data_IF_631947068418
#
_entry.id   IF_631947068418
#
_cell.length_a   1.000
_cell.length_b   1.000
_cell.length_c   1.000
_cell.angle_alpha   90.00
_cell.angle_beta   90.00
_cell.angle_gamma   90.00
#
_symmetry.space_group_name_H-M   'P 1'
#
loop_
_entity.id
_entity.type
_entity.pdbx_description
1 polymer ?
#
# COMPACT_ATOMS: atom_id res chain seq x y z
N UNK A 1 -14.26 -1.11 16.20
CA UNK A 1 -12.65 -2.06 15.46
C UNK A 1 -11.67 -2.20 16.18
N UNK A 2 -11.40 -3.70 16.09
CA UNK A 2 -9.63 -3.90 16.51
C UNK A 2 -8.99 -3.16 16.04
N UNK A 3 -8.14 -1.68 16.36
CA UNK A 3 -7.34 -0.97 15.96
C UNK A 3 -5.81 -2.15 15.44
N UNK A 4 -5.70 -2.61 16.76
CA UNK A 4 -4.48 -3.46 16.65
C UNK A 4 -3.73 -4.09 15.36
N UNK A 5 -5.15 -4.95 14.45
CA UNK A 5 -4.53 -5.40 13.21
C UNK A 5 -4.32 -4.37 12.28
N UNK A 6 -5.00 -3.48 12.13
CA UNK A 6 -3.82 -1.90 11.04
C UNK A 6 -2.63 -1.83 11.59
N UNK A 7 -2.59 -1.78 12.56
CA UNK A 7 -1.12 -1.47 13.13
C UNK A 7 -0.09 -2.77 13.13
N UNK A 8 -0.81 -3.60 13.53
CA UNK A 8 0.23 -4.70 12.94
C UNK A 8 0.70 -4.70 11.56
N UNK A 9 -0.22 -4.68 10.63
CA UNK A 9 -0.37 -4.57 9.32
C UNK A 9 0.35 -3.89 8.70
N UNK A 10 0.40 -2.56 9.09
CA UNK A 10 1.43 -1.58 8.93
C UNK A 10 2.87 -2.01 9.53
N UNK A 11 3.17 -2.46 10.52
CA UNK A 11 4.94 -2.76 10.88
C UNK A 11 5.32 -3.69 9.74
N UNK A 12 4.13 -4.89 9.63
CA UNK A 12 4.49 -5.61 8.54
C UNK A 12 5.06 -5.48 7.11
N UNK A 13 3.89 -4.39 6.73
CA UNK A 13 4.03 -3.44 5.40
C UNK A 13 5.60 -3.02 5.56
N UNK A 14 6.24 -2.33 6.92
CA UNK A 14 7.56 -1.52 6.74
C UNK A 14 8.59 -2.89 6.77
N UNK A 15 8.16 -4.01 7.33
CA UNK A 15 9.38 -5.57 7.35
C UNK A 15 9.33 -6.17 5.95
N UNK A 16 8.09 -6.29 5.36
CA UNK A 16 8.10 -6.56 4.07
C UNK A 16 8.83 -5.38 3.07
N UNK A 17 8.63 -4.51 3.08
CA UNK A 17 8.85 -3.72 2.38
C UNK A 17 10.68 -3.27 2.34
N UNK A 18 11.19 -3.38 3.46
CA UNK A 18 12.82 -3.63 3.92
C UNK A 18 12.79 -5.23 3.02
N UNK A 19 12.65 -6.30 3.20
CA UNK A 19 13.01 -7.33 2.84
C UNK A 19 13.00 -7.47 1.12
N UNK A 20 11.80 -6.57 0.86
CA UNK A 20 11.80 -6.17 -1.31
C UNK A 20 13.08 -5.23 -1.41
N UNK A 21 12.96 -4.34 -0.47
CA UNK A 21 14.13 -3.45 -0.89
C UNK A 21 15.60 -3.74 -1.06
N UNK A 22 15.71 -4.85 -0.40
CA UNK A 22 16.86 -5.71 -0.27
C UNK A 22 17.34 -6.33 -1.12
N UNK A 23 16.51 -7.29 -1.60
CA UNK A 23 16.05 -8.36 -2.66
C UNK A 23 16.40 -7.11 -4.01
N UNK A 24 16.03 -6.29 -4.58
CA UNK A 24 15.83 -5.50 -5.47
C UNK A 24 17.20 -4.84 -5.40
N UNK A 25 18.32 -4.50 -4.92
CA UNK A 25 19.65 -3.88 -4.57
C UNK A 25 20.09 -5.22 -5.25
N UNK A 26 19.99 -6.24 -4.69
CA UNK A 26 20.68 -7.47 -4.97
C UNK A 26 20.11 -8.07 -6.53
N UNK A 27 19.48 -7.16 -7.51
CA UNK A 27 19.75 -7.81 -8.63
C UNK A 27 18.14 -8.44 -8.63
N UNK A 28 16.91 -8.63 -8.03
CA UNK A 28 15.83 -8.61 -8.15
C UNK A 28 15.13 -7.87 -8.85
N UNK A 29 13.94 -8.80 -9.75
CA UNK A 29 13.19 -7.54 -10.56
C UNK A 29 12.17 -6.91 -10.10
N UNK A 30 11.61 -6.30 -9.84
CA UNK A 30 10.54 -5.39 -9.33
C UNK A 30 9.17 -6.26 -9.76
N UNK A 31 8.84 -6.32 -11.27
CA UNK A 31 7.83 -7.48 -11.55
C UNK A 31 7.53 -8.22 -10.96
N UNK A 32 8.69 -8.98 -10.95
CA UNK A 32 8.49 -10.01 -10.20
C UNK A 32 8.54 -10.29 -8.81
N UNK A 33 8.90 -9.94 -8.15
CA UNK A 33 8.67 -9.30 -6.10
C UNK A 33 6.86 -8.81 -6.59
N UNK A 34 6.51 -8.05 -7.57
CA UNK A 34 4.72 -7.91 -7.76
C UNK A 34 4.01 -9.28 -7.62
N UNK A 35 4.55 -9.67 -8.77
CA UNK A 35 3.73 -11.00 -8.79
C UNK A 35 4.10 -12.00 -7.89
N UNK A 36 5.29 -12.08 -7.14
CA UNK A 36 5.07 -13.06 -6.03
C UNK A 36 4.26 -12.54 -4.73
N UNK A 37 4.00 -11.16 -4.44
CA UNK A 37 3.49 -10.79 -3.36
C UNK A 37 1.80 -11.22 -3.85
N UNK A 38 1.18 -10.86 -5.12
CA UNK A 38 0.04 -10.99 -5.63
C UNK A 38 -0.29 -12.38 -5.23
N UNK A 39 0.45 -13.40 -5.67
CA UNK A 39 0.34 -15.12 -5.56
C UNK A 39 0.52 -15.31 -4.40
N UNK A 40 1.21 -14.58 -3.10
CA UNK A 40 1.16 -14.39 -1.65
C UNK A 40 -0.39 -14.14 -1.34
N UNK A 41 -0.78 -12.92 -1.55
CA UNK A 41 -2.21 -12.45 -1.35
C UNK A 41 -3.27 -13.58 -1.78
N UNK A 42 -3.41 -13.96 -2.49
CA UNK A 42 -4.13 -15.33 -2.98
C UNK A 42 -4.24 -16.31 -1.93
N UNK A 43 -2.71 -16.95 -1.48
CA UNK A 43 -2.58 -17.97 -0.80
C UNK A 43 -2.61 -17.27 0.72
N UNK A 44 -2.80 -16.64 1.15
CA UNK A 44 -3.13 -15.93 1.97
C UNK A 44 -4.40 -15.81 2.45
N UNK A 45 -5.19 -15.67 1.54
CA UNK A 45 -6.88 -15.48 1.52
C UNK A 45 -7.54 -16.92 1.25
N UNK A 46 -6.63 -17.77 0.55
CA UNK A 46 -7.68 -18.80 0.45
C UNK A 46 -7.99 -19.38 1.72
N UNK A 47 -7.77 -19.64 3.05
CA UNK A 47 -8.13 -20.37 4.01
C UNK A 47 -8.95 -19.70 4.32
N UNK A 48 -9.53 -18.46 4.95
CA UNK A 48 -10.62 -17.50 4.95
C UNK A 48 -12.25 -18.07 4.27
N UNK A 49 -12.11 -18.99 3.16
CA UNK A 49 -13.37 -19.66 2.12
C UNK A 49 -13.74 -20.68 3.87
N UNK A 50 -12.62 -21.44 4.37
CA UNK A 50 -13.32 -22.04 5.99
C UNK A 50 -13.73 -21.49 7.11
N UNK A 51 -12.90 -20.74 7.34
CA UNK A 51 -13.49 -19.73 8.63
C UNK A 51 -14.08 -18.83 8.54
N UNK A 52 -14.64 -17.91 7.56
CA UNK A 52 -15.65 -17.34 7.54
C UNK A 52 -16.69 -17.29 6.27
N UNK A 53 -17.04 -18.09 6.32
CA UNK A 53 -18.44 -19.00 5.20
C UNK A 53 -19.62 -18.00 5.24
N UNK A 54 -19.70 -17.13 4.23
CA UNK A 54 -20.48 -16.30 3.47
C UNK A 54 -21.82 -16.53 2.62
N UNK A 55 -22.60 -16.12 2.45
CA UNK A 55 -23.74 -16.23 1.57
C UNK A 55 -23.37 -15.58 -0.06
N UNK A 56 -23.32 -16.33 -0.75
CA UNK A 56 -22.90 -15.71 -2.31
C UNK A 56 -23.79 -15.16 -2.46
N UNK A 57 -23.79 -13.53 -3.07
CA UNK A 57 -24.53 -12.84 -3.89
C UNK A 57 -23.78 -12.10 -5.04
N UNK A 58 -24.77 -12.49 -6.26
CA UNK A 58 -24.23 -11.74 -7.98
C UNK A 58 -23.65 -10.35 -7.75
N UNK A 59 -23.67 -9.36 -6.96
CA UNK A 59 -23.57 -8.00 -6.31
C UNK A 59 -21.98 -8.23 -5.80
N UNK A 60 -21.80 -8.97 -4.75
CA UNK A 60 -20.86 -9.00 -4.20
C UNK A 60 -19.85 -10.18 -4.96
N UNK A 61 -19.75 -10.81 -5.68
CA UNK A 61 -19.30 -11.35 -6.87
C UNK A 61 -18.33 -10.25 -7.69
N UNK A 62 -19.25 -9.74 -8.32
CA UNK A 62 -18.85 -8.85 -9.14
C UNK A 62 -18.25 -7.75 -8.39
N UNK A 63 -18.43 -7.17 -7.25
CA UNK A 63 -17.80 -6.30 -6.61
C UNK A 63 -16.26 -6.55 -6.26
N UNK A 64 -16.06 -8.45 -5.65
CA UNK A 64 -15.05 -9.13 -5.79
C UNK A 64 -13.81 -8.98 -7.08
N UNK A 65 -14.14 -9.00 -8.27
CA UNK A 65 -13.82 -8.99 -9.62
C UNK A 65 -13.78 -7.38 -9.45
N UNK A 66 -14.56 -6.68 -9.53
CA UNK A 66 -14.11 -5.03 -9.47
C UNK A 66 -12.40 -4.51 -8.98
N UNK A 67 -12.63 -4.90 -7.54
CA UNK A 67 -11.78 -4.65 -6.20
C UNK A 67 -10.55 -5.05 -6.72
N UNK A 68 -10.71 -6.51 -7.37
CA UNK A 68 -9.13 -7.14 -7.68
C UNK A 68 -8.33 -6.36 -9.08
N UNK A 69 -9.32 -5.60 -9.63
CA UNK A 69 -9.04 -5.41 -10.80
C UNK A 69 -8.60 -3.98 -10.99
N UNK A 70 -8.86 -3.11 -9.90
CA UNK A 70 -8.88 -1.91 -9.51
C UNK A 70 -7.38 -1.75 -8.48
N UNK A 71 -6.95 -2.93 -7.74
CA UNK A 71 -6.08 -2.85 -6.81
C UNK A 71 -4.97 -3.36 -8.29
N UNK A 72 -5.36 -4.44 -9.46
CA UNK A 72 -4.34 -4.65 -10.48
C UNK A 72 -3.90 -3.09 -10.75
N UNK A 73 -5.10 -2.17 -11.30
CA UNK A 73 -4.62 -0.87 -11.95
C UNK A 73 -3.62 -0.18 -10.88
N UNK A 74 -3.99 0.01 -9.83
CA UNK A 74 -3.21 0.98 -9.02
C UNK A 74 -1.96 0.33 -8.83
N UNK A 75 -1.65 -0.72 -8.77
CA UNK A 75 -0.38 -1.59 -8.56
C UNK A 75 0.74 -1.56 -9.68
N UNK A 76 -0.31 -1.16 -11.26
CA UNK A 76 0.44 -1.22 -12.31
C UNK A 76 0.86 0.65 -12.47
N UNK A 77 -0.06 0.73 -12.31
CA UNK A 77 0.25 2.69 -11.76
C UNK A 77 1.76 2.75 -10.86
N UNK A 78 1.32 2.18 -9.61
CA UNK A 78 2.50 2.52 -8.60
C UNK A 78 3.75 1.97 -8.93
N UNK A 79 3.74 0.75 -9.82
CA UNK A 79 4.95 0.28 -10.25
C UNK A 79 5.85 1.13 -11.82
N UNK A 80 4.76 1.63 -12.19
CA UNK A 80 5.35 2.65 -13.11
C UNK A 80 5.79 4.42 -12.73
N UNK A 81 5.20 4.99 -11.21
CA UNK A 81 6.05 5.66 -10.75
C UNK A 81 6.96 5.83 -10.41
N UNK A 82 7.41 4.43 -9.71
CA UNK A 82 8.74 3.87 -9.09
C UNK A 82 10.03 3.52 -10.21
N UNK A 83 9.24 3.03 -11.41
CA UNK A 83 9.90 2.63 -12.66
C UNK A 83 10.70 4.12 -13.79
N UNK A 84 10.16 5.09 -13.28
CA UNK A 84 10.18 6.31 -13.66
C UNK A 84 10.80 7.63 -13.15
N UNK A 85 10.72 7.66 -11.89
CA UNK A 85 11.05 8.94 -10.70
C UNK A 85 11.87 8.24 -9.38
N UNK A 86 12.13 9.34 -8.95
CA UNK A 86 12.41 9.10 -7.72
C UNK A 86 10.90 8.38 -6.13
N UNK A 87 11.90 7.75 -5.83
CA UNK A 87 11.21 7.39 -4.64
C UNK A 87 10.61 8.00 -3.67
N UNK A 88 11.51 9.25 -3.50
CA UNK A 88 11.36 10.37 -2.18
C UNK A 88 9.79 11.34 -2.72
N UNK A 89 9.58 11.18 -3.75
CA UNK A 89 8.31 11.72 -4.92
C UNK A 89 7.24 10.87 -4.73
N UNK A 90 7.61 9.50 -5.24
CA UNK A 90 6.29 8.89 -5.47
C UNK A 90 5.63 8.31 -4.36
N UNK A 91 6.86 8.53 -2.91
CA UNK A 91 5.97 8.01 -1.66
C UNK A 91 5.17 8.74 -0.64
N UNK A 92 5.14 10.37 -0.98
CA UNK A 92 4.45 11.26 -0.63
C UNK A 92 2.94 10.96 -1.02
N UNK A 93 2.82 11.20 -2.70
CA UNK A 93 1.67 11.43 -3.32
C UNK A 93 0.96 9.96 -3.29
N UNK A 94 1.34 8.94 -3.13
CA UNK A 94 0.74 7.50 -2.38
C UNK A 94 0.00 7.49 -1.12
N UNK A 95 0.56 8.56 -0.59
CA UNK A 95 0.29 8.69 0.75
C UNK A 95 -1.16 9.22 1.11
N UNK A 96 -1.50 10.20 -0.46
CA UNK A 96 -2.81 10.76 -0.63
C UNK A 96 -4.09 9.59 -0.28
N UNK A 97 -3.68 8.51 -0.91
CA UNK A 97 -4.54 7.72 -0.86
C UNK A 97 -5.95 7.40 0.30
N UNK A 98 -5.29 8.24 1.64
CA UNK A 98 -6.20 8.18 2.84
C UNK A 98 -6.84 8.99 2.62
N UNK A 99 -6.76 10.19 1.89
CA UNK A 99 -7.57 11.35 1.57
C UNK A 99 -8.74 10.85 0.38
N UNK A 100 -8.29 9.87 -0.47
CA UNK A 100 -9.08 9.44 -1.81
C UNK A 100 -10.15 8.86 -0.97
N UNK A 101 -9.69 7.64 0.02
CA UNK A 101 -10.72 6.45 0.81
C UNK A 101 -11.71 7.70 1.80
N UNK A 102 -10.99 8.47 2.19
CA UNK A 102 -11.96 9.16 3.04
C UNK A 102 -12.82 9.91 1.93
N UNK A 103 -12.66 10.61 1.23
CA UNK A 103 -13.52 11.32 0.13
C UNK A 103 -14.04 10.44 -0.58
N UNK A 104 -13.97 9.48 -1.56
CA UNK A 104 -14.89 8.10 -1.93
C UNK A 104 -15.48 7.73 -1.15
N UNK A 105 -15.45 7.19 0.35
CA UNK A 105 -16.53 6.63 1.53
C UNK A 105 -17.50 7.75 1.51
N UNK A 106 -17.51 9.17 1.34
CA UNK A 106 -18.20 9.89 1.30
C UNK A 106 -19.26 9.72 -0.01
N UNK A 107 -18.76 10.30 -1.07
CA UNK A 107 -19.46 9.94 -2.49
C UNK A 107 -19.62 8.70 -2.92
N UNK A 108 -19.27 7.59 -2.62
CA UNK A 108 -19.64 6.47 -3.27
C UNK A 108 -20.87 5.74 -2.23
N UNK A 109 -20.54 5.74 -1.10
CA UNK A 109 -20.80 4.92 -0.09
C UNK A 109 -22.06 5.66 0.64
N UNK A 110 -21.94 7.11 0.35
CA UNK A 110 -23.17 8.08 0.85
C UNK A 110 -22.44 7.68 2.88
N UNK A 111 -21.90 7.43 3.09
CA UNK A 111 -21.51 7.34 4.86
C UNK A 111 -20.72 8.51 5.15
N UNK A 112 -21.66 9.10 6.13
CA UNK A 112 -20.53 10.07 7.07
C UNK A 112 -19.11 9.80 7.69
N UNK A 113 -18.39 11.35 6.67
CA UNK A 113 -16.92 10.48 7.39
C UNK A 113 -17.01 11.61 8.78
N UNK A 114 -16.82 11.66 10.16
CA UNK A 114 -16.97 12.75 10.87
C UNK A 114 -15.58 13.39 10.71
N UNK A 115 -15.96 14.66 11.06
CA UNK A 115 -14.91 15.92 10.87
C UNK A 115 -13.44 15.43 11.61
N UNK A 116 -13.43 14.36 12.70
CA UNK A 116 -12.36 14.16 12.87
C UNK A 116 -11.41 13.53 12.37
N UNK A 117 -11.78 12.38 11.84
CA UNK A 117 -11.32 11.02 11.07
C UNK A 117 -11.16 11.89 9.43
N UNK A 118 -12.16 12.95 9.34
CA UNK A 118 -11.43 13.66 8.03
C UNK A 118 -10.19 14.09 7.99
N UNK A 119 -10.18 15.18 8.93
CA UNK A 119 -8.40 15.63 10.23
C UNK A 119 -7.80 14.61 9.99
N UNK A 120 -8.29 13.50 10.52
CA UNK A 120 -7.06 12.22 11.00
C UNK A 120 -6.40 12.38 9.58
N UNK A 121 -7.74 12.07 8.21
CA UNK A 121 -6.99 11.44 6.90
C UNK A 121 -6.19 12.39 6.04
N UNK A 122 -6.47 13.66 6.36
CA UNK A 122 -5.07 15.19 6.03
C UNK A 122 -4.38 14.86 6.61
N UNK A 123 -3.86 14.89 7.96
CA UNK A 123 -2.92 15.03 8.85
C UNK A 123 -2.08 13.81 8.27
N UNK A 124 -2.81 12.48 7.74
CA UNK A 124 -1.89 11.20 7.77
C UNK A 124 -1.12 11.71 6.44
N UNK A 125 -1.97 11.91 5.71
CA UNK A 125 -1.12 12.06 4.70
C UNK A 125 -0.06 13.10 4.22
N UNK A 126 -0.39 14.34 5.27
CA UNK A 126 0.77 15.81 5.22
C UNK A 126 2.17 14.79 6.12
N UNK A 127 1.78 13.66 7.40
CA UNK A 127 3.09 12.99 7.74
C UNK A 127 3.26 11.94 7.24
N UNK A 128 3.18 11.11 6.03
CA UNK A 128 3.33 10.66 5.35
C UNK A 128 4.39 11.08 4.18
N UNK A 129 3.28 12.41 3.61
CA UNK A 129 4.59 13.63 3.30
C UNK A 129 5.66 13.77 3.55
N UNK A 130 5.80 13.94 4.53
CA UNK A 130 6.95 15.13 5.54
C UNK A 130 7.58 13.63 5.78
N UNK A 131 7.38 12.22 6.39
CA UNK A 131 8.13 11.54 6.64
C UNK A 131 8.84 10.98 5.15
N UNK A 132 8.48 11.28 4.32
CA UNK A 132 8.99 10.44 2.66
C UNK A 132 10.31 11.68 1.95
N UNK A 133 10.34 12.72 3.06
CA UNK A 133 11.50 13.16 2.22
C UNK A 133 12.83 13.03 2.36
N UNK A 134 13.28 13.28 1.29
CA UNK A 134 14.54 12.75 1.21
C UNK A 134 15.27 14.03 1.39
N UNK A 135 17.25 13.43 2.47
CA UNK A 135 17.70 14.47 2.90
C UNK A 135 18.33 15.74 1.57
N UNK A 136 18.25 14.46 0.58
CA UNK A 136 18.76 15.09 -1.06
C UNK A 136 17.60 17.13 -0.98
N UNK A 137 16.29 16.40 -1.10
CA UNK A 137 15.27 17.37 -1.53
C UNK A 137 15.73 18.68 0.03
N UNK A 138 15.30 18.02 1.19
CA UNK A 138 15.85 18.90 2.30
C UNK A 138 16.69 19.87 2.17
N UNK A 139 18.07 19.41 1.32
CA UNK A 139 19.58 20.28 0.94
C UNK A 139 19.59 20.75 -0.54
N UNK A 140 18.21 21.24 -0.82
CA UNK A 140 17.84 22.05 -2.24
C UNK A 140 18.11 21.56 -2.97
N UNK A 141 18.71 20.36 -3.63
CA UNK A 141 19.38 19.64 -4.41
C UNK A 141 18.11 19.60 -5.79
N UNK A 142 18.39 20.20 -6.47
CA UNK A 142 17.23 20.48 -7.82
C UNK A 142 17.22 18.90 -8.56
N UNK A 143 16.00 18.70 -8.62
CA UNK A 143 16.24 17.08 -9.44
C UNK A 143 15.15 17.44 -10.76
N UNK A 144 15.43 16.61 -11.40
CA UNK A 144 14.45 17.23 -13.37
C UNK A 144 12.60 17.28 -13.00
N UNK A 145 12.15 18.65 -12.97
CA UNK A 145 10.71 18.89 -13.14
C UNK A 145 9.81 18.27 -13.94
N UNK A 146 10.60 17.69 -15.26
CA UNK A 146 9.08 17.06 -16.03
C UNK A 146 9.40 15.49 -15.47
N UNK A 147 10.04 14.93 -15.14
CA UNK A 147 10.38 13.51 -14.81
C UNK A 147 9.32 13.47 -13.60
N UNK A 148 9.77 14.40 -12.64
CA UNK A 148 9.05 14.50 -11.34
C UNK A 148 7.27 14.52 -11.77
N UNK A 149 6.51 15.47 -12.90
CA UNK A 149 5.49 15.55 -12.70
C UNK A 149 5.04 14.27 -13.61
N UNK A 150 5.19 13.32 -14.23
CA UNK A 150 5.14 11.67 -14.99
C UNK A 150 4.96 11.30 -13.55
N UNK A 151 5.79 11.39 -12.93
CA UNK A 151 6.19 10.29 -11.59
C UNK A 151 4.69 10.53 -10.45
N UNK A 152 4.42 11.88 -10.36
CA UNK A 152 3.64 12.43 -9.43
C UNK A 152 2.34 11.52 -9.89
N UNK A 153 1.82 12.29 -11.38
CA UNK A 153 1.02 11.79 -11.96
C UNK A 153 0.74 10.22 -11.66
N UNK A 154 1.39 9.57 -12.18
CA UNK A 154 1.48 7.63 -12.04
C UNK A 154 1.42 6.97 -10.60
N UNK A 155 2.03 8.63 -9.21
CA UNK A 155 1.57 7.71 -8.24
C UNK A 155 0.19 8.10 -7.44
N UNK A 156 -0.21 9.37 -8.20
CA UNK A 156 -1.62 10.20 -7.79
C UNK A 156 -2.76 8.71 -8.81
N UNK A 157 -2.48 8.38 -9.57
CA UNK A 157 -3.56 7.76 -10.13
C UNK A 157 -3.68 6.20 -9.30
N UNK A 158 -2.16 5.85 -8.64
CA UNK A 158 -2.10 4.55 -8.19
C UNK A 158 -2.51 4.51 -6.60
N UNK A 159 -2.41 5.95 -5.71
CA UNK A 159 -2.91 6.13 -4.72
C UNK A 159 -4.93 6.21 -4.82
N UNK A 160 -5.35 6.58 -6.20
CA UNK A 160 -6.84 6.82 -6.09
C UNK A 160 -7.32 5.17 -6.41
N UNK A 161 -6.49 4.64 -6.92
CA UNK A 161 -6.84 2.95 -7.66
C UNK A 161 -6.80 2.38 -6.22
N UNK A 162 -5.72 2.40 -5.76
CA UNK A 162 -5.78 2.18 -3.51
C UNK A 162 -6.64 2.55 -2.96
N UNK A 163 -7.59 3.33 -3.17
CA UNK A 163 -8.65 4.54 -2.62
C UNK A 163 -9.96 3.53 -2.67
N UNK A 164 -10.04 3.69 -4.15
CA UNK A 164 -11.43 3.22 -4.73
C UNK A 164 -11.28 1.52 -4.60
N UNK A 165 -10.03 0.92 -4.14
CA UNK A 165 -10.34 -0.70 -4.05
C UNK A 165 -10.87 -0.95 -2.60
N UNK A 166 -10.33 0.75 -1.79
CA UNK A 166 -10.55 -0.01 -0.41
C UNK A 166 -12.09 0.16 -0.16
N UNK A 167 -12.84 1.51 -0.66
CA UNK A 167 -14.06 1.42 -0.80
C UNK A 167 -14.79 0.69 -1.67
N UNK A 168 -14.44 0.34 -2.56
CA UNK A 168 -15.01 -1.04 -3.09
C UNK A 168 -15.02 -2.36 -1.76
N UNK A 169 -14.27 -2.70 -1.57
CA UNK A 169 -13.94 -3.47 -0.42
C UNK A 169 -14.87 -3.30 0.31
N UNK A 170 -15.21 -2.30 1.35
CA UNK A 170 -15.95 -1.86 2.18
C UNK A 170 -17.80 -1.85 1.81
N UNK A 171 -17.62 -1.89 0.62
CA UNK A 171 -19.04 -1.92 -0.25
C UNK A 171 -19.77 -3.13 -0.82
N UNK A 172 -18.89 -4.06 -0.72
CA UNK A 172 -18.64 -5.51 -1.29
C UNK A 172 -18.67 -6.57 -0.96
N UNK A 173 -17.56 -6.41 0.01
CA UNK A 173 -17.44 -7.82 1.36
C UNK A 173 -18.60 -8.42 1.75
N UNK A 174 -19.18 -7.82 3.11
CA UNK A 174 -20.42 -7.80 3.04
C UNK A 174 -21.56 -8.76 2.72
N UNK A 175 -21.44 -8.54 1.80
CA UNK A 175 -22.71 -9.32 0.35
C UNK A 175 -22.32 -10.54 0.09
N UNK A 176 -20.93 -11.16 -0.20
CA UNK A 176 -20.17 -11.80 -0.46
C UNK A 176 -19.95 -12.78 1.04
N UNK A 177 -19.41 -12.01 1.85
CA UNK A 177 -18.95 -12.50 3.35
C UNK A 177 -17.20 -12.27 2.67
N UNK A 178 -16.88 -12.06 3.76
CA UNK A 178 -14.98 -11.76 3.61
C UNK A 178 -14.78 -13.42 3.05
N UNK A 179 -14.88 -13.94 3.42
CA UNK A 179 -14.10 -15.84 3.33
C UNK A 179 -14.02 -15.92 1.79
N UNK A 180 -15.50 -15.35 0.97
CA UNK A 180 -15.71 -15.84 -0.09
C UNK A 180 -15.18 -14.31 -1.64
N UNK A 181 -15.25 -13.01 -0.68
CA UNK A 181 -15.19 -12.22 -1.28
C UNK A 181 -13.08 -11.88 -1.44
N UNK A 182 -12.27 -11.91 -0.62
CA UNK A 182 -10.90 -11.60 -0.06
C UNK A 182 -10.50 -12.74 -1.60
N UNK A 183 -10.65 -14.58 -1.34
CA UNK A 183 -10.07 -14.94 -2.72
C UNK A 183 -10.31 -14.55 -3.57
N UNK A 184 -11.32 -14.41 -4.44
CA UNK A 184 -11.97 -13.94 -5.09
C UNK A 184 -11.21 -13.29 -5.84
N UNK A 185 -10.89 -11.98 -5.05
CA UNK A 185 -10.51 -10.42 -5.67
C UNK A 185 -9.02 -10.86 -6.06
N UNK A 186 -8.41 -11.18 -4.79
CA UNK A 186 -7.11 -11.78 -5.29
C UNK A 186 -6.70 -12.71 -6.34
N UNK A 187 -7.73 -13.21 -6.77
CA UNK A 187 -8.13 -14.58 -7.98
C UNK A 187 -7.47 -13.61 -8.94
N UNK A 188 -8.56 -13.24 -8.78
CA UNK A 188 -8.35 -12.07 -10.37
C UNK A 188 -7.56 -11.34 -10.43
N UNK A 189 -6.84 -10.62 -9.47
CA UNK A 189 -5.68 -10.09 -9.37
C UNK A 189 -5.19 -10.57 -9.49
N UNK A 190 -4.54 -12.34 -9.42
CA UNK A 190 -3.48 -13.22 -10.02
C UNK A 190 -3.76 -13.29 -11.59
N UNK A 191 -4.94 -13.36 -12.02
CA UNK A 191 -4.68 -13.87 -13.21
C UNK A 191 -4.67 -12.58 -14.39
N UNK A 192 -4.87 -11.54 -13.28
CA UNK A 192 -4.00 -10.34 -13.96
C UNK A 192 -2.84 -9.98 -14.74
N UNK A 193 -2.05 -10.83 -13.52
CA UNK A 193 -0.74 -10.28 -13.34
C UNK A 193 0.02 -10.56 -14.46
N UNK A 194 -0.11 -11.48 -15.34
CA UNK A 194 0.75 -11.88 -16.83
C UNK A 194 0.92 -10.52 -17.49
N UNK A 195 -0.41 -9.49 -17.47
CA UNK A 195 -0.52 -8.54 -17.93
C UNK A 195 0.89 -7.35 -17.73
N UNK A 196 1.20 -7.05 -16.81
CA UNK A 196 2.36 -6.66 -16.31
C UNK A 196 3.89 -7.07 -16.97
N UNK A 197 3.52 -8.09 -17.46
CA UNK A 197 5.06 -8.45 -17.91
C UNK A 197 4.90 -8.59 -19.68
N UNK A 198 3.66 -8.60 -20.41
CA UNK A 198 3.52 -8.33 -21.34
C UNK A 198 4.97 -7.39 -22.39
N UNK A 199 4.62 -6.22 -21.98
CA UNK A 199 6.14 -5.44 -22.70
C UNK A 199 7.45 -6.13 -22.62
N UNK A 200 7.85 -6.73 -21.70
CA UNK A 200 9.07 -7.87 -21.49
C UNK A 200 8.77 -9.22 -22.88
N UNK A 201 7.78 -9.37 -22.84
CA UNK A 201 7.53 -11.15 -23.54
C UNK A 201 7.50 -10.36 -25.02
N UNK A 202 6.84 -9.30 -25.31
CA UNK A 202 7.12 -9.02 -26.60
C UNK A 202 8.01 -8.17 -27.06
N UNK A 203 9.30 -7.34 -25.90
CA UNK A 203 10.20 -6.60 -26.44
C UNK A 203 11.45 -7.83 -26.67
N UNK A 204 11.67 -8.65 -25.93
CA UNK A 204 12.86 -9.30 -25.19
C UNK A 204 12.53 -10.74 -25.82
N UNK A 205 11.91 -11.51 -26.03
CA UNK A 205 11.47 -12.88 -26.06
C UNK A 205 11.64 -13.72 -24.25
N UNK A 206 11.17 -14.91 -24.49
CA UNK A 206 11.87 -15.68 -22.93
C UNK A 206 12.33 -15.74 -22.29
N UNK A 207 13.14 -14.68 -21.53
CA UNK A 207 14.29 -14.23 -21.32
C UNK A 207 13.55 -14.17 -19.69
N UNK A 208 13.53 -15.03 -18.93
CA UNK A 208 13.20 -14.84 -17.75
C UNK A 208 13.77 -13.43 -16.64
N UNK A 209 12.74 -13.10 -15.77
CA UNK A 209 13.40 -11.96 -15.38
C UNK A 209 14.39 -12.41 -14.04
N UNK A 210 14.99 -12.12 -14.06
CA UNK A 210 16.28 -12.18 -12.57
C UNK A 210 16.24 -11.96 -11.42
N UNK A 211 16.66 -13.67 -10.62
CA UNK A 211 16.23 -13.91 -9.38
C UNK A 211 17.45 -14.12 -8.16
N UNK A 212 18.46 -13.23 -8.47
CA UNK A 212 19.92 -13.72 -8.03
C UNK A 212 19.60 -14.50 -6.86
N UNK A 213 20.66 -15.85 -6.51
CA UNK A 213 20.68 -16.20 -5.82
C UNK A 213 20.91 -15.86 -4.32
N UNK A 214 21.78 -14.22 -4.26
CA UNK A 214 22.04 -13.89 -3.30
C UNK A 214 20.44 -12.79 -3.10
N UNK A 215 19.83 -12.59 -3.54
CA UNK A 215 18.62 -11.70 -3.51
C UNK A 215 17.15 -12.29 -3.12
N UNK A 216 17.21 -14.03 -3.31
CA UNK A 216 16.11 -14.54 -2.94
C UNK A 216 15.28 -14.60 -1.99
N UNK A 217 16.30 -14.92 -0.50
CA UNK A 217 15.70 -15.04 0.87
C UNK A 217 15.09 -13.28 0.76
N UNK A 218 14.92 -12.28 0.53
CA UNK A 218 14.96 -10.87 0.65
C UNK A 218 13.51 -10.50 0.13
N UNK A 219 13.82 -11.09 -1.63
CA UNK A 219 12.84 -10.75 -2.78
C UNK A 219 11.10 -11.41 -1.88
N UNK A 220 11.74 -13.08 -1.84
CA UNK A 220 10.50 -14.26 -1.59
C UNK A 220 10.19 -13.38 0.18
N UNK A 221 10.22 -13.62 0.96
CA UNK A 221 10.44 -13.16 2.55
C UNK A 221 9.76 -11.94 2.46
N UNK A 222 10.00 -10.92 1.83
CA UNK A 222 9.41 -9.51 1.80
C UNK A 222 8.36 -9.36 0.63
N UNK A 223 8.34 -10.52 -0.35
CA UNK A 223 6.98 -10.02 -0.94
C UNK A 223 6.03 -11.02 -0.69
N UNK A 224 6.24 -12.00 0.53
CA UNK A 224 4.96 -13.42 1.12
C UNK A 224 4.71 -12.19 2.37
N UNK A 225 5.83 -11.07 2.83
CA UNK A 225 5.48 -10.67 4.12
C UNK A 225 4.44 -9.23 3.84
N UNK A 226 4.47 -8.39 2.03
CA UNK A 226 3.08 -7.41 1.34
C UNK A 226 2.19 -8.47 1.36
N UNK A 227 2.46 -9.39 0.61
CA UNK A 227 1.38 -10.25 0.27
C UNK A 227 0.13 -9.83 1.59
N UNK A 228 0.94 -11.01 2.69
CA UNK A 228 -0.03 -11.32 4.02
C UNK A 228 -0.65 -10.13 4.86
N UNK A 229 0.59 -8.99 4.93
CA UNK A 229 -0.36 -7.37 5.39
C UNK A 229 -1.30 -6.80 4.42
N UNK A 230 -1.05 -7.26 3.24
CA UNK A 230 -2.46 -6.46 2.20
C UNK A 230 -3.47 -7.22 2.32
N UNK A 231 -3.17 -8.94 2.54
CA UNK A 231 -4.30 -9.71 2.85
C UNK A 231 -5.25 -9.32 4.44
N UNK A 232 -4.07 -8.74 5.56
CA UNK A 232 -4.61 -8.47 6.68
C UNK A 232 -5.57 -7.40 6.54
N UNK A 233 -5.26 -6.28 5.40
CA UNK A 233 -6.06 -4.78 5.23
C UNK A 233 -7.03 -4.88 4.60
N UNK A 234 -6.99 -5.91 4.17
CA UNK A 234 -8.03 -6.01 3.01
C UNK A 234 -9.55 -6.50 4.41
N UNK A 235 -8.89 -8.07 4.92
CA UNK A 235 -9.76 -8.65 5.53
C UNK A 235 -10.19 -7.55 6.68
N UNK A 236 -9.66 -6.58 7.31
CA UNK A 236 -9.90 -5.58 8.12
C UNK A 236 -11.34 -4.65 7.94
N UNK A 237 -10.59 -4.37 6.47
CA UNK A 237 -11.78 -3.07 5.95
C UNK A 237 -13.09 -3.58 5.61
N UNK A 238 -13.05 -5.29 4.80
CA UNK A 238 -14.02 -6.35 4.49
C UNK A 238 -14.87 -6.53 5.92
N UNK A 239 -14.21 -6.90 7.25
CA UNK A 239 -14.78 -7.49 8.25
C UNK A 239 -15.82 -6.15 8.79
N UNK A 240 -15.12 -5.55 9.32
CA UNK A 240 -15.46 -4.09 9.77
C UNK A 240 -15.81 -2.95 9.26
N UNK A 241 -15.52 -2.93 7.74
CA UNK A 241 -16.23 -1.64 7.51
C UNK A 241 -15.94 -0.14 7.53
N UNK A 242 -14.69 -0.12 8.18
CA UNK A 242 -13.97 1.18 8.57
C UNK A 242 -12.56 1.25 7.52
N UNK A 243 -13.00 1.71 6.06
CA UNK A 243 -11.44 1.85 5.29
C UNK A 243 -11.01 2.98 5.41
N UNK A 244 -11.59 4.64 6.12
CA UNK A 244 -10.88 5.73 6.26
C UNK A 244 -10.00 5.30 7.39
N UNK A 245 -10.74 4.95 8.60
CA UNK A 245 -10.17 4.71 9.85
C UNK A 245 -9.00 3.58 9.95
N UNK A 246 -9.16 2.73 9.08
CA UNK A 246 -8.04 1.75 9.06
C UNK A 246 -6.71 2.31 8.41
N UNK A 247 -7.16 3.17 6.99
CA UNK A 247 -5.86 3.85 6.34
C UNK A 247 -5.32 4.85 7.28
N UNK A 248 -6.08 5.08 8.41
CA UNK A 248 -5.14 6.43 9.41
C UNK A 248 -4.37 5.42 9.92
N UNK A 249 -4.81 4.49 10.76
CA UNK A 249 -3.99 3.81 11.26
C UNK A 249 -2.71 2.82 10.96
N UNK A 250 -3.27 2.90 9.20
CA UNK A 250 -2.27 1.83 8.66
C UNK A 250 -1.05 2.84 7.65
N UNK A 251 -1.22 4.26 7.77
CA UNK A 251 -0.41 5.41 7.67
C UNK A 251 0.43 5.45 8.41
N UNK A 252 0.85 4.58 9.67
CA UNK A 252 1.91 4.60 10.95
C UNK A 252 2.91 3.67 10.22
N UNK A 253 3.11 3.01 9.19
CA UNK A 253 3.71 2.20 8.27
C UNK A 253 4.98 3.32 8.02
N UNK A 254 4.61 4.43 7.72
CA UNK A 254 5.61 5.50 7.38
C UNK A 254 6.53 5.82 8.59
N UNK A 255 6.34 5.74 9.93
CA UNK A 255 6.98 5.36 11.02
C UNK A 255 8.17 4.33 11.01
N UNK A 256 7.29 3.40 11.37
CA UNK A 256 7.68 1.67 11.30
C UNK A 256 8.61 1.53 10.12
N UNK A 257 8.94 2.31 8.72
CA UNK A 257 10.15 1.96 7.76
C UNK A 257 11.06 2.76 8.70
N UNK A 258 10.95 3.96 8.86
CA UNK A 258 12.26 5.07 9.07
C UNK A 258 12.62 4.48 10.62
N UNK A 259 11.66 3.88 11.71
CA UNK A 259 12.81 2.82 12.48
C UNK A 259 12.91 1.94 12.32
N UNK A 260 12.91 1.15 11.38
CA UNK A 260 13.90 -0.14 10.26
C UNK A 260 14.65 0.79 9.97
N UNK A 261 14.98 1.52 9.30
CA UNK A 261 15.78 2.01 8.27
C UNK A 261 17.23 2.42 9.77
N UNK A 262 16.71 3.21 10.20
CA UNK A 262 17.63 3.46 11.77
C UNK A 262 17.84 1.96 12.62
N UNK A 263 16.82 0.97 12.83
CA UNK A 263 18.25 0.53 13.18
C UNK A 263 18.65 -0.42 12.73
N UNK A 264 18.28 -1.03 11.07
CA UNK A 264 19.38 -1.95 10.33
C UNK A 264 19.91 -1.11 9.23
N UNK A 265 19.96 -0.05 9.22
CA UNK A 265 20.64 0.88 7.59
C UNK A 265 21.74 1.30 8.13
N UNK A 266 22.22 1.76 9.21
CA UNK A 266 23.17 2.98 9.43
C UNK A 266 23.04 4.20 9.33
N UNK A 267 22.63 4.03 10.44
CA UNK A 267 22.03 6.27 10.53
C UNK A 267 22.25 7.45 10.05
N UNK A 268 23.33 7.51 8.87
CA UNK A 268 23.74 8.54 8.46
C UNK A 268 23.06 9.46 8.41
N UNK A 269 21.74 9.04 8.12
CA UNK A 269 20.35 10.17 7.98
C UNK A 269 20.06 11.16 9.02
N UNK A 270 20.58 10.46 10.38
CA UNK A 270 19.58 11.20 11.64
C UNK A 270 21.22 11.63 12.16
N UNK A 271 22.30 12.22 11.46
CA UNK A 271 23.04 13.38 11.93
C UNK A 271 22.66 14.57 12.04
N UNK A 272 21.88 14.77 10.66
CA UNK A 272 21.07 16.19 10.03
C UNK A 272 20.29 16.43 10.97
N UNK A 273 20.33 17.32 11.49
CA UNK A 273 19.40 17.86 11.97
C UNK A 273 17.96 18.78 12.08
N UNK A 274 18.12 19.03 10.65
CA UNK A 274 17.22 19.33 9.56
C UNK A 274 16.10 18.10 9.06
N UNK A 275 16.74 16.78 8.49
CA UNK A 275 16.32 15.79 8.49
C UNK A 275 16.03 14.97 9.85
N UNK A 276 15.98 15.27 10.95
CA UNK A 276 15.41 14.72 12.28
C UNK A 276 14.16 15.56 12.44
N UNK A 277 14.24 16.87 12.45
CA UNK A 277 13.11 17.55 12.95
C UNK A 277 12.20 17.37 11.89
N UNK A 278 12.10 17.35 10.74
CA UNK A 278 11.33 16.83 9.55
C UNK A 278 10.34 15.94 9.95
N UNK A 279 11.34 14.57 10.20
CA UNK A 279 11.07 13.47 10.39
C UNK A 279 9.88 13.10 11.87
N UNK A 280 10.78 13.84 13.39
CA UNK A 280 9.90 14.08 14.69
C UNK A 280 8.66 14.77 14.14
N UNK A 281 8.90 15.67 12.94
CA UNK A 281 7.38 16.65 13.19
C UNK A 281 6.52 15.83 12.47
N UNK A 282 6.67 15.12 11.12
CA UNK A 282 5.88 13.76 10.53
C UNK A 282 5.38 12.51 11.49
N UNK A 283 6.55 12.55 12.50
CA UNK A 283 5.58 11.28 13.46
C UNK A 283 4.80 11.97 14.36
N UNK A 284 4.93 12.93 15.23
CA UNK A 284 4.01 13.57 16.00
C UNK A 284 2.60 13.87 15.08
N UNK A 285 2.69 14.64 13.63
CA UNK A 285 1.21 14.58 13.11
C UNK A 285 0.65 13.33 12.38
N UNK A 286 1.37 12.21 12.59
CA UNK A 286 0.96 10.99 12.22
C UNK A 286 0.15 10.40 13.44
N UNK A 287 0.90 10.28 14.76
CA UNK A 287 0.19 9.89 16.12
C UNK A 287 -1.00 11.09 16.47
N UNK A 288 -1.23 12.31 16.32
CA UNK A 288 -2.06 13.18 16.41
C UNK A 288 -3.34 12.63 15.22
N UNK A 289 -2.97 12.42 14.06
CA UNK A 289 -3.96 11.63 12.95
C UNK A 289 -4.79 10.55 13.44
N UNK A 290 -3.71 9.79 14.15
CA UNK A 290 -4.22 8.37 14.53
C UNK A 290 -5.07 8.70 15.62
N UNK A 291 -4.66 9.56 17.06
CA UNK A 291 -5.56 10.09 18.24
C UNK A 291 -6.75 10.16 17.51
N UNK A 292 -6.90 11.41 16.24
CA UNK A 292 -8.10 11.99 15.95
C UNK A 292 -8.76 10.70 15.41
N UNK A 293 -8.54 9.72 14.98
CA UNK A 293 -9.26 8.61 13.98
C UNK A 293 -9.98 7.42 15.41
N UNK A 294 -9.28 7.83 16.47
CA UNK A 294 -9.50 6.50 17.34
C UNK A 294 -10.65 7.41 18.30
N UNK A 295 -10.60 8.98 18.56
CA UNK A 295 -11.54 9.48 19.38
C UNK A 295 -12.53 9.74 18.05
N UNK A 296 -12.68 9.14 17.03
CA UNK A 296 -14.14 9.94 16.38
C UNK A 296 -14.76 8.36 15.69
N UNK A 297 -14.25 7.07 16.36
CA UNK A 297 -14.77 5.80 16.25
C UNK A 297 -15.63 5.30 17.41
#
# INVERSE_FOLDING_TARGET
MPLALPLIASFLYALGSWGMKLGLRRGAHPRLLNAISNLAMAGWSAPLVIFFPGTPQARGFLGALLAGTLLFIGRACAIRALAKGDLSLATPVLGMKTIFVALLTVVLLKEPVSPGLMAGAVLSSLAVALLSLSPGILRGKKESAALDRATAGWALLAAFFFGLTDVTVQRFAKMLGVGWFQPLMFASLVVLTPLLFAPEIFRRGKQWLPLPGSARAGALGGSVVIGFQTSLVVFVIGFFGHATATNVVYATRGLWAILLEGALGGGSAYHDKRVLAVRLTGAALLLASVALAVGSL
#
